data_IF_496042488938
#
_entry.id   IF_496042488938
#
_cell.length_a   1.000
_cell.length_b   1.000
_cell.length_c   1.000
_cell.angle_alpha   90.00
_cell.angle_beta   90.00
_cell.angle_gamma   90.00
#
_symmetry.space_group_name_H-M   'P 1'
#
loop_
_entity.id
_entity.type
_entity.pdbx_description
1 polymer ?
#
# COMPACT_ATOMS: atom_id res chain seq x y z
N UNK A 1 -6.49 -20.63 7.33
CA UNK A 1 -6.29 -19.08 7.18
C UNK A 1 -4.59 -19.39 7.43
N UNK A 2 -4.05 -19.31 6.45
CA UNK A 2 -2.86 -18.97 6.43
C UNK A 2 -1.62 -17.55 6.20
N UNK A 3 -2.34 -16.41 5.82
CA UNK A 3 -2.10 -15.51 6.33
C UNK A 3 -3.22 -14.46 6.25
N UNK A 4 -3.07 -13.06 6.31
CA UNK A 4 -3.88 -11.87 6.69
C UNK A 4 -3.09 -10.94 5.88
N UNK A 5 -3.93 -10.11 4.61
CA UNK A 5 -3.53 -9.49 4.17
C UNK A 5 -4.92 -8.32 4.25
N UNK A 6 -3.64 -7.20 4.65
CA UNK A 6 -4.88 -5.88 4.37
C UNK A 6 -4.02 -4.39 3.78
N UNK A 7 -5.36 -3.79 3.07
CA UNK A 7 -4.91 -2.54 2.91
C UNK A 7 -5.91 -1.44 3.55
N UNK A 8 -5.49 -0.74 4.45
CA UNK A 8 -6.18 0.20 4.92
C UNK A 8 -5.27 1.23 5.51
N UNK A 9 -5.93 2.06 5.62
CA UNK A 9 -4.65 3.47 6.12
C UNK A 9 -4.53 3.83 7.42
N UNK A 10 -3.34 3.85 8.30
CA UNK A 10 -3.34 3.99 9.92
C UNK A 10 -2.92 5.35 9.79
N UNK A 11 -3.82 6.79 9.60
CA UNK A 11 -3.66 7.92 9.61
C UNK A 11 -2.66 9.20 10.47
N UNK A 12 -2.11 7.71 11.72
CA UNK A 12 -1.08 8.41 12.51
C UNK A 12 0.04 7.30 13.06
N UNK A 13 1.43 7.21 12.80
CA UNK A 13 2.32 6.42 13.48
C UNK A 13 1.40 6.44 15.09
N UNK A 14 0.39 5.33 15.18
CA UNK A 14 -0.06 5.71 16.87
C UNK A 14 1.34 4.74 17.75
N UNK A 15 1.29 4.73 19.27
CA UNK A 15 1.92 3.75 19.44
C UNK A 15 1.55 2.23 18.99
N UNK A 16 2.41 1.53 18.85
CA UNK A 16 2.15 -0.11 18.55
C UNK A 16 1.42 -0.92 19.46
N UNK A 17 0.69 -0.25 20.44
CA UNK A 17 -0.27 -1.42 21.46
C UNK A 17 -1.08 -0.40 21.72
N UNK A 18 -1.95 0.87 20.80
CA UNK A 18 -2.77 1.81 20.75
C UNK A 18 -3.30 1.44 20.18
N UNK A 19 -3.36 1.02 18.84
CA UNK A 19 -4.35 0.51 17.37
C UNK A 19 -4.94 -0.86 17.61
N UNK A 20 -6.20 -0.69 17.72
CA UNK A 20 -6.84 -2.63 17.05
C UNK A 20 -6.46 -3.50 16.39
N UNK A 21 -5.80 -3.01 15.11
CA UNK A 21 -4.99 -3.32 14.50
C UNK A 21 -3.42 -3.73 14.55
N UNK A 22 -2.63 -2.98 15.70
CA UNK A 22 -1.07 -3.48 15.75
C UNK A 22 -1.58 -4.84 17.26
N UNK A 23 -2.44 -4.60 17.66
CA UNK A 23 -2.91 -5.69 18.57
C UNK A 23 -3.24 -6.89 18.16
N UNK A 24 -4.14 -6.83 16.87
CA UNK A 24 -4.96 -8.19 16.15
C UNK A 24 -3.84 -8.70 15.20
N UNK A 25 -2.77 -7.86 14.60
CA UNK A 25 -1.44 -8.46 14.04
C UNK A 25 -0.56 -8.86 14.60
N UNK A 26 -0.50 -8.59 15.70
CA UNK A 26 0.66 -8.80 16.77
C UNK A 26 -0.47 -10.65 17.12
N UNK A 27 -1.19 -10.69 17.65
CA UNK A 27 -1.93 -12.02 18.11
C UNK A 27 -1.40 -12.65 17.13
N UNK A 28 -2.12 -12.58 16.12
CA UNK A 28 -2.05 -13.13 14.53
C UNK A 28 -0.82 -13.95 14.54
N UNK A 29 0.31 -13.06 14.39
CA UNK A 29 1.40 -13.75 14.40
C UNK A 29 1.93 -14.64 15.49
N UNK A 30 1.85 -14.66 17.17
CA UNK A 30 1.59 -15.11 17.93
C UNK A 30 1.36 -16.92 17.60
N UNK A 31 0.14 -16.98 16.84
CA UNK A 31 -0.88 -17.90 16.18
C UNK A 31 -0.28 -18.33 14.93
N UNK A 32 0.81 -18.16 14.42
CA UNK A 32 1.83 -18.28 13.21
C UNK A 32 0.96 -18.15 11.97
N UNK A 33 0.02 -16.81 12.01
CA UNK A 33 -0.21 -16.53 11.21
C UNK A 33 0.51 -14.70 10.47
N UNK A 34 0.86 -15.19 9.21
CA UNK A 34 1.41 -13.99 8.65
C UNK A 34 0.73 -12.94 8.19
N UNK A 35 0.98 -11.53 8.53
CA UNK A 35 0.51 -10.26 8.44
C UNK A 35 0.75 -9.67 7.17
N UNK A 36 0.39 -8.90 6.30
CA UNK A 36 0.74 -8.12 5.47
C UNK A 36 0.43 -6.73 5.36
N UNK A 37 0.89 -5.87 5.14
CA UNK A 37 0.36 -4.37 4.86
C UNK A 37 0.70 -3.91 4.43
N UNK A 38 -0.06 -2.85 2.98
CA UNK A 38 0.32 -1.76 2.21
C UNK A 38 0.96 -0.75 3.43
N UNK A 39 2.16 -0.01 2.37
CA UNK A 39 3.01 1.04 2.74
C UNK A 39 2.37 2.44 2.77
N UNK A 40 1.18 2.38 2.69
CA UNK A 40 -0.18 3.61 2.02
C UNK A 40 0.68 4.20 0.91
N UNK A 41 -0.44 5.12 0.15
CA UNK A 41 -0.13 6.20 -0.70
C UNK A 41 -0.65 7.80 -0.74
N UNK A 42 0.72 7.83 0.75
CA UNK A 42 0.80 9.35 1.32
C UNK A 42 1.57 10.11 0.54
N UNK A 43 1.16 10.76 -0.18
CA UNK A 43 2.00 11.89 -1.17
C UNK A 43 1.74 13.39 -0.47
N UNK A 44 2.53 13.77 0.25
CA UNK A 44 3.09 15.03 1.23
C UNK A 44 4.39 14.97 0.44
N UNK A 45 4.55 15.71 -0.48
CA UNK A 45 6.24 16.25 -1.22
C UNK A 45 7.30 16.96 0.20
N UNK A 46 8.33 16.83 -0.09
CA UNK A 46 9.13 15.58 -0.26
C UNK A 46 9.80 15.01 1.15
N UNK A 47 8.84 14.94 2.16
CA UNK A 47 9.30 14.50 3.54
C UNK A 47 9.65 12.90 3.74
N UNK A 48 10.76 12.64 4.11
CA UNK A 48 10.97 11.41 4.42
C UNK A 48 10.01 10.57 5.29
N UNK A 49 9.97 9.58 5.34
CA UNK A 49 9.10 8.50 6.64
C UNK A 49 7.92 8.87 6.70
N UNK A 50 7.33 9.01 5.72
CA UNK A 50 5.91 8.68 4.96
C UNK A 50 4.98 7.25 5.36
N UNK A 51 6.37 6.05 5.32
CA UNK A 51 5.68 4.72 5.50
C UNK A 51 4.73 4.46 6.41
N UNK A 52 3.63 4.32 5.92
CA UNK A 52 2.57 3.97 7.42
C UNK A 52 2.74 2.28 7.76
N UNK A 53 2.24 1.85 9.03
CA UNK A 53 2.39 0.27 9.10
C UNK A 53 3.62 -0.59 9.05
N UNK A 54 4.57 0.39 10.33
CA UNK A 54 6.12 -0.02 10.72
C UNK A 54 5.87 -1.15 11.76
N UNK A 55 4.71 -1.93 12.31
CA UNK A 55 5.03 -3.05 12.98
C UNK A 55 6.10 -3.79 12.47
N UNK A 56 6.94 -4.09 13.61
CA UNK A 56 8.05 -5.23 13.05
C UNK A 56 7.81 -6.37 12.95
N UNK A 57 6.41 -7.05 13.52
CA UNK A 57 6.00 -8.40 13.01
C UNK A 57 5.58 -8.37 11.29
N UNK A 58 5.35 -7.07 11.35
CA UNK A 58 4.27 -7.40 9.67
C UNK A 58 5.27 -6.97 8.89
N UNK A 59 4.57 -7.60 7.26
CA UNK A 59 5.50 -7.03 5.79
C UNK A 59 4.56 -6.30 5.48
N UNK A 60 5.51 -4.61 5.36
CA UNK A 60 5.28 -3.69 4.47
C UNK A 60 5.22 -3.82 3.45
N UNK A 61 4.43 -3.58 2.38
CA UNK A 61 4.54 -3.75 1.07
C UNK A 61 4.80 -2.23 0.28
N UNK A 62 5.41 -1.81 -0.09
CA UNK A 62 5.57 -0.51 -1.40
C UNK A 62 5.08 -0.98 -2.82
N UNK A 63 4.16 0.01 -3.51
CA UNK A 63 3.93 0.05 -4.70
C UNK A 63 4.78 0.35 -5.59
N UNK A 64 4.83 -0.63 -6.85
CA UNK A 64 6.00 -0.33 -7.78
C UNK A 64 5.13 -0.71 -9.21
N UNK A 65 5.45 0.29 -9.79
CA UNK A 65 4.81 -0.60 -12.28
C UNK A 65 5.54 -0.99 -12.26
N UNK A 66 5.48 -1.99 -13.06
CA UNK A 66 6.14 -3.23 -13.92
C UNK A 66 5.91 -2.31 -15.63
N UNK A 67 7.01 -3.16 -16.31
CA UNK A 67 6.91 -2.85 -17.55
C UNK A 67 5.43 -3.42 -18.17
N UNK A 68 4.43 -3.09 -17.90
CA UNK A 68 3.02 -2.95 -18.47
C UNK A 68 2.43 -2.11 -18.60
N UNK A 69 1.54 -1.41 -19.99
CA UNK A 69 1.43 -0.11 -20.44
C UNK A 69 -0.15 -0.36 -20.48
N UNK A 70 -1.08 0.29 -20.25
CA UNK A 70 -2.61 0.28 -20.75
C UNK A 70 -2.65 1.56 -21.32
N UNK A 71 -2.26 1.32 -22.50
CA UNK A 71 -2.58 3.10 -22.97
C UNK A 71 -4.24 3.26 -23.85
N UNK A 72 -4.12 4.49 -23.47
CA UNK A 72 -5.71 5.13 -23.68
C UNK A 72 -5.83 5.51 -25.16
N UNK A 73 -6.76 5.14 -26.05
CA UNK A 73 -6.15 6.06 -27.18
C UNK A 73 -7.65 7.37 -26.87
N UNK A 74 -7.26 8.31 -27.56
CA UNK A 74 -8.25 9.44 -27.23
C UNK A 74 -8.45 9.83 -28.90
N UNK A 75 -9.43 10.30 -29.57
CA UNK A 75 -10.16 10.30 -30.70
C UNK A 75 -10.86 11.80 -30.49
N UNK A 76 -9.77 13.00 -31.50
CA UNK A 76 -10.82 14.24 -31.14
C UNK A 76 -10.76 14.87 -33.13
N UNK A 77 -11.93 14.71 -33.42
CA UNK A 77 -12.19 14.79 -35.00
C UNK A 77 -11.65 13.51 -35.72
N UNK A 78 -10.82 13.77 -36.97
CA UNK A 78 -9.91 12.99 -37.64
C UNK A 78 -8.78 12.82 -37.09
N UNK A 79 -7.96 13.15 -36.12
CA UNK A 79 -7.33 13.39 -34.72
C UNK A 79 -7.12 11.92 -33.96
N UNK A 80 -6.27 10.77 -34.12
CA UNK A 80 -6.22 10.10 -32.94
C UNK A 80 -4.81 10.29 -31.89
N UNK A 81 -4.75 10.25 -30.57
CA UNK A 81 -3.64 10.32 -29.67
C UNK A 81 -3.61 9.30 -28.92
N UNK A 82 -2.50 8.65 -28.33
CA UNK A 82 -2.33 7.79 -27.80
C UNK A 82 -1.55 8.08 -26.41
N UNK A 83 -2.30 8.25 -25.13
CA UNK A 83 -1.35 8.58 -24.07
C UNK A 83 -0.97 7.02 -23.44
N UNK A 84 0.00 7.32 -23.40
CA UNK A 84 0.72 6.12 -22.43
C UNK A 84 1.37 6.54 -21.64
N UNK A 85 0.13 6.03 -20.38
CA UNK A 85 0.65 6.16 -18.63
C UNK A 85 1.15 5.35 -18.28
N UNK A 86 1.98 5.29 -17.46
CA UNK A 86 3.23 4.49 -16.43
C UNK A 86 1.50 4.47 -15.71
N UNK A 87 1.52 3.87 -14.84
CA UNK A 87 0.66 3.56 -13.79
C UNK A 87 1.58 3.56 -12.70
#
# INVERSE_FOLDING_TARGET
MDHICASYIIVLVVPLLKDGSSIGSFHAIQQGVTVVFSAANYEVSPEPSLVRNVEPWSLCVAASSIDRNFPTKIIIGEIIFTRYNAI
#
